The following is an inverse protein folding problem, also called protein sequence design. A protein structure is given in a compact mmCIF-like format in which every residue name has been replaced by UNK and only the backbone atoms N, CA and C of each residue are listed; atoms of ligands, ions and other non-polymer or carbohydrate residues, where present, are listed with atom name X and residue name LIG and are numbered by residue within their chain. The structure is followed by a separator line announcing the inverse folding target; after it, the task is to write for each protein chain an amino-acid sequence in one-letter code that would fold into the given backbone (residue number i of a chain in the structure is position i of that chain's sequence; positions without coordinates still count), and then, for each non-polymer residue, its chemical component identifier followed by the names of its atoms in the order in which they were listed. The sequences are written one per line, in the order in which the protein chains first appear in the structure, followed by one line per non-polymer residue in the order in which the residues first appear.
data_IF_405283613820
#
_entry.id   IF_405283613820
#
_cell.length_a   1.000
_cell.length_b   1.000
_cell.length_c   1.000
_cell.angle_alpha   90.00
_cell.angle_beta   90.00
_cell.angle_gamma   90.00
#
_symmetry.space_group_name_H-M   'P 1'
#
loop_
_entity.id
_entity.type
_entity.pdbx_description
1 polymer ?
#
# COMPACT_ATOMS: atom_id res chain seq x y z
N UNK A 1 -20.46 4.34 -10.29
CA UNK A 1 -19.93 4.43 -9.02
C UNK A 1 -19.77 5.57 -8.35
N UNK A 2 -19.98 6.18 -6.82
CA UNK A 2 -19.81 6.95 -6.65
C UNK A 2 -18.55 7.99 -6.04
N UNK A 3 -18.76 9.14 -5.59
CA UNK A 3 -17.64 10.00 -5.61
C UNK A 3 -16.21 9.65 -4.66
N UNK A 4 -16.21 9.19 -3.92
CA UNK A 4 -15.49 8.64 -2.73
C UNK A 4 -14.72 7.60 -3.02
N UNK A 5 -15.08 6.40 -4.11
CA UNK A 5 -14.58 5.52 -4.60
C UNK A 5 -13.52 6.21 -5.67
N UNK A 6 -13.71 7.25 -6.27
CA UNK A 6 -12.94 7.57 -7.04
C UNK A 6 -11.80 8.71 -6.65
N UNK A 7 -11.79 9.36 -5.27
CA UNK A 7 -10.59 9.59 -4.90
C UNK A 7 -9.95 8.65 -3.65
N UNK A 8 -10.49 7.39 -3.68
CA UNK A 8 -9.91 6.22 -3.06
C UNK A 8 -8.95 5.57 -4.26
N UNK A 9 -9.50 5.45 -5.33
CA UNK A 9 -8.84 5.58 -6.75
C UNK A 9 -7.89 5.94 -7.00
N UNK A 10 -7.71 7.25 -6.60
CA UNK A 10 -6.29 8.25 -7.19
C UNK A 10 -5.51 8.02 -6.11
N UNK A 11 -5.70 7.63 -4.83
CA UNK A 11 -4.71 7.73 -3.93
C UNK A 11 -4.19 6.56 -3.96
N UNK A 12 -4.94 5.24 -4.94
CA UNK A 12 -4.16 4.30 -5.06
C UNK A 12 -3.40 4.29 -6.09
N UNK A 13 -3.89 5.28 -6.51
CA UNK A 13 -2.67 5.47 -8.33
C UNK A 13 -1.54 6.21 -7.78
N UNK A 14 -1.75 7.38 -6.72
CA UNK A 14 -0.50 8.01 -5.93
C UNK A 14 0.40 7.16 -5.32
N UNK A 15 -0.25 6.16 -5.09
CA UNK A 15 0.94 5.07 -4.07
C UNK A 15 1.39 4.31 -5.07
N UNK A 16 0.67 3.94 -5.71
CA UNK A 16 1.15 2.76 -7.28
C UNK A 16 2.35 3.72 -7.78
N UNK A 17 2.35 4.54 -7.86
CA UNK A 17 3.34 5.56 -8.77
C UNK A 17 4.42 5.61 -7.83
N UNK A 18 4.21 6.14 -6.80
CA UNK A 18 5.25 6.23 -5.63
C UNK A 18 6.07 4.99 -5.15
N UNK A 19 5.35 3.74 -5.12
CA UNK A 19 6.23 2.45 -4.90
C UNK A 19 6.72 1.88 -5.90
N UNK A 20 6.07 1.92 -7.08
CA UNK A 20 6.40 1.39 -8.11
C UNK A 20 7.80 2.50 -8.60
N UNK A 21 7.57 3.25 -8.71
CA UNK A 21 9.39 3.96 -8.83
C UNK A 21 10.25 3.94 -7.57
N UNK A 22 9.88 4.07 -6.21
CA UNK A 22 11.19 2.86 -6.04
C UNK A 22 11.45 1.43 -5.57
N UNK A 23 10.62 0.70 -6.29
CA UNK A 23 10.32 -0.93 -6.33
C UNK A 23 12.17 -0.57 -7.94
N UNK A 24 11.49 -0.15 -8.85
CA UNK A 24 12.44 0.53 -10.33
C UNK A 24 13.60 0.79 -9.76
N UNK A 25 13.82 1.79 -9.04
CA UNK A 25 15.15 2.39 -8.43
C UNK A 25 16.08 1.18 -7.91
N UNK A 26 15.52 0.61 -6.80
CA UNK A 26 16.33 -0.56 -6.23
C UNK A 26 16.40 -1.97 -7.11
N UNK A 27 15.39 -1.90 -7.94
CA UNK A 27 15.67 -3.02 -9.11
C UNK A 27 16.98 -2.93 -9.74
N UNK A 28 17.14 -1.31 -10.27
CA UNK A 28 18.08 -1.18 -11.52
C UNK A 28 19.28 -1.35 -10.48
N UNK A 29 19.51 -0.72 -8.83
CA UNK A 29 20.58 -0.60 -8.36
C UNK A 29 21.20 -2.16 -7.38
N UNK A 30 20.08 -3.20 -8.02
CA UNK A 30 20.08 -4.38 -7.69
C UNK A 30 20.85 -5.25 -8.12
N UNK A 31 20.48 -4.70 -9.75
CA UNK A 31 21.35 -5.22 -10.89
C UNK A 31 22.23 -4.99 -11.42
N UNK A 32 22.24 -3.44 -11.27
CA UNK A 32 23.93 -2.89 -11.36
C UNK A 32 24.98 -3.79 -10.45
N UNK A 33 24.81 -3.64 -9.11
CA UNK A 33 25.35 -3.77 -8.11
C UNK A 33 25.80 -5.44 -8.37
N UNK A 34 24.83 -6.03 -8.81
CA UNK A 34 25.19 -7.69 -8.50
C UNK A 34 26.28 -7.27 -10.27
N UNK A 35 25.68 -6.80 -11.74
CA UNK A 35 26.74 -6.95 -12.80
C UNK A 35 28.55 -6.67 -12.24
N UNK A 36 28.02 -5.67 -11.25
CA UNK A 36 29.57 -5.27 -11.17
C UNK A 36 30.06 -6.13 -9.80
N UNK A 37 29.76 -7.33 -9.70
CA UNK A 37 29.78 -8.53 -8.60
C UNK A 37 30.23 -8.45 -6.86
N UNK A 38 29.15 -6.96 -6.60
CA UNK A 38 29.29 -6.95 -5.29
C UNK A 38 28.08 -7.63 -4.55
N UNK A 39 27.76 -7.95 -3.31
CA UNK A 39 27.00 -8.04 -2.91
C UNK A 39 25.43 -7.28 -2.01
N UNK A 40 24.27 -7.17 -3.02
CA UNK A 40 23.20 -6.99 -3.14
C UNK A 40 22.06 -7.14 -2.88
N UNK A 41 21.31 -6.88 -1.19
CA UNK A 41 20.02 -7.53 -0.82
C UNK A 41 18.93 -7.51 -2.35
N UNK A 42 18.36 -8.09 -2.50
CA UNK A 42 16.78 -7.69 -3.05
C UNK A 42 15.79 -7.27 -2.09
N UNK A 43 16.10 -7.68 -1.08
CA UNK A 43 14.97 -7.43 0.56
C UNK A 43 14.33 -6.02 -0.21
N UNK A 44 15.21 -5.26 -0.11
CA UNK A 44 14.59 -3.70 -0.78
C UNK A 44 13.48 -3.41 -1.90
N UNK A 45 14.45 -3.68 -3.07
CA UNK A 45 13.82 -3.95 -4.30
C UNK A 45 12.56 -5.42 -4.29
N UNK A 46 12.18 -6.17 -3.72
CA UNK A 46 11.38 -6.97 -3.17
C UNK A 46 9.96 -6.85 -2.53
N UNK A 47 10.51 -5.88 -1.06
CA UNK A 47 9.63 -5.01 -0.57
C UNK A 47 8.50 -4.13 -0.94
N UNK A 48 9.07 -3.08 -2.04
CA UNK A 48 8.46 -2.29 -2.87
C UNK A 48 7.86 -2.67 -3.72
N UNK A 49 8.18 -4.07 -4.57
CA UNK A 49 7.82 -3.96 -5.95
C UNK A 49 6.65 -4.89 -5.31
N UNK A 50 6.14 -6.08 -4.13
CA UNK A 50 5.50 -6.43 -3.43
C UNK A 50 4.20 -5.51 -2.79
N UNK A 51 4.83 -4.65 -2.30
CA UNK A 51 4.14 -3.32 -1.80
C UNK A 51 2.93 -2.62 -3.18
N UNK A 52 3.71 -2.16 -3.93
CA UNK A 52 2.98 -2.32 -5.57
C UNK A 52 1.78 -3.19 -6.36
N UNK A 53 2.58 -4.45 -6.16
CA UNK A 53 1.54 -5.63 -6.38
C UNK A 53 0.58 -5.49 -5.65
N UNK A 54 0.57 -5.81 -4.39
CA UNK A 54 -0.60 -5.95 -3.78
C UNK A 54 -1.65 -4.33 -3.53
N UNK A 55 -0.97 -3.13 -3.81
CA UNK A 55 -2.04 -1.91 -4.15
C UNK A 55 -2.67 -1.96 -5.03
N UNK A 56 -1.86 -2.18 -6.35
CA UNK A 56 -2.32 -2.40 -7.90
C UNK A 56 -3.90 -3.89 -7.78
N UNK A 57 -3.38 -5.00 -7.25
CA UNK A 57 -4.30 -6.17 -6.99
C UNK A 57 -5.46 -5.49 -6.17
N UNK A 58 -5.42 -4.79 -4.94
CA UNK A 58 -6.54 -4.33 -4.21
C UNK A 58 -7.49 -3.08 -5.76
N UNK A 59 -6.53 -2.04 -5.87
CA UNK A 59 -6.90 -1.23 -6.53
C UNK A 59 -8.68 -1.47 -7.82
N UNK A 60 -7.75 -2.65 -8.30
CA UNK A 60 -8.16 -2.94 -9.80
C UNK A 60 -9.06 -3.89 -9.23
N UNK A 61 -9.03 -5.06 -8.49
CA UNK A 61 -9.72 -6.28 -8.14
C UNK A 61 -11.27 -5.59 -6.93
N UNK A 62 -10.82 -4.73 -6.44
CA UNK A 62 -12.11 -4.06 -5.94
C UNK A 62 -13.13 -3.06 -6.84
N UNK A 63 -12.18 -2.40 -7.56
CA UNK A 63 -13.01 -1.96 -9.10
C UNK A 63 -13.65 -2.64 -9.42
N UNK A 64 -13.28 -3.69 -10.45
CA UNK A 64 -13.38 -5.04 -10.87
C UNK A 64 -14.54 -5.56 -10.03
N UNK A 65 -14.76 -5.91 -8.58
CA UNK A 65 -16.16 -6.76 -7.92
C UNK A 65 -17.07 -5.42 -7.96
N UNK A 66 -16.99 -4.30 -8.03
CA UNK A 66 -17.73 -2.98 -7.68
C UNK A 66 -18.45 -2.96 -8.91
N UNK A 67 -18.17 -3.66 -10.32
CA UNK A 67 -18.98 -3.66 -11.65
C UNK A 67 -20.57 -4.48 -11.22
N UNK A 68 -20.16 -5.72 -10.36
CA UNK A 68 -21.27 -6.78 -9.62
C UNK A 68 -21.88 -6.61 -8.84
N UNK A 69 -23.21 -6.18 -8.89
CA UNK A 69 -24.58 -5.53 -7.76
C UNK A 69 -24.20 -6.48 -6.32
N UNK A 70 -24.29 -7.68 -6.65
CA UNK A 70 -23.99 -9.04 -5.38
C UNK A 70 -22.62 -8.58 -4.94
N UNK A 71 -21.43 -8.20 -5.87
CA UNK A 71 -20.37 -8.39 -5.19
C UNK A 71 -19.55 -6.79 -4.32
N UNK A 72 -20.72 -5.88 -4.65
CA UNK A 72 -20.51 -4.36 -4.51
C UNK A 72 -19.93 -4.33 -3.38
N UNK A 73 -20.39 -4.59 -2.04
CA UNK A 73 -19.65 -4.69 -0.52
C UNK A 73 -18.33 -5.40 -0.56
N UNK A 74 -18.02 -6.21 -1.28
CA UNK A 74 -16.62 -6.77 -0.84
C UNK A 74 -15.97 -6.11 -1.41
N UNK A 75 -16.41 -5.74 -2.88
CA UNK A 75 -15.41 -4.59 -3.54
C UNK A 75 -15.37 -3.13 -2.87
N UNK A 76 -15.88 -2.59 -2.03
CA UNK A 76 -15.60 -1.58 -1.02
C UNK A 76 -14.84 -1.81 0.10
N UNK A 77 -14.83 -3.37 0.82
CA UNK A 77 -14.30 -3.90 1.51
C UNK A 77 -12.57 -3.70 0.95
N UNK A 78 -12.50 -4.12 -0.22
CA UNK A 78 -10.89 -4.37 -0.61
C UNK A 78 -10.35 -3.24 -0.54
N UNK A 79 -11.19 -2.09 -1.21
CA UNK A 79 -10.72 -1.07 -2.02
C UNK A 79 -10.38 0.08 -0.63
N UNK A 80 -11.49 -0.08 0.27
CA UNK A 80 -11.23 0.54 2.08
C UNK A 80 -10.42 -0.23 2.82
N UNK A 81 -10.14 -0.98 2.32
CA UNK A 81 -9.02 -1.99 3.49
C UNK A 81 -7.43 -1.24 4.10
N UNK A 82 -7.03 -0.86 3.04
CA UNK A 82 -5.58 -0.31 3.83
C UNK A 82 -6.31 1.39 4.35
N UNK A 83 -7.40 1.86 3.95
CA UNK A 83 -7.49 3.14 5.01
C UNK A 83 -7.73 2.56 6.27
N UNK A 84 -9.03 1.33 6.39
CA UNK A 84 -9.19 0.65 7.97
C UNK A 84 -7.91 0.51 8.72
N UNK A 85 -6.58 -0.07 8.01
CA UNK A 85 -5.74 -0.52 8.51
C UNK A 85 -5.03 0.37 8.94
N UNK A 86 -4.99 1.84 8.13
CA UNK A 86 -4.08 3.05 8.93
C UNK A 86 -5.13 3.12 10.28
N UNK A 87 -6.52 3.78 9.74
CA UNK A 87 -6.93 4.26 10.75
C UNK A 87 -7.04 3.43 12.48
N UNK A 88 -7.03 2.06 12.12
CA UNK A 88 -6.64 0.98 13.46
C UNK A 88 -5.46 1.44 13.81
N UNK A 89 -4.26 1.36 13.09
CA UNK A 89 -3.25 1.55 13.87
C UNK A 89 -2.86 3.29 14.37
N UNK A 90 -3.51 4.15 13.72
CA UNK A 90 -3.99 5.62 14.33
C UNK A 90 -4.50 5.69 15.32
N UNK A 91 -5.99 4.57 15.40
CA UNK A 91 -6.24 4.81 16.90
C UNK A 91 -5.26 4.15 18.07
N UNK A 92 -5.12 3.05 18.05
CA UNK A 92 -4.13 2.27 18.39
C UNK A 92 -2.86 2.86 18.90
N UNK A 93 -2.06 3.91 17.98
CA UNK A 93 -0.79 4.93 18.67
C UNK A 93 -1.80 5.94 19.20
N UNK A 94 -2.94 6.35 18.87
CA UNK A 94 -3.51 7.53 20.47
C UNK A 94 -3.69 6.98 21.15
N UNK A 95 -4.35 5.63 21.80
CA UNK A 95 -4.89 5.37 22.84
C UNK A 95 -3.52 5.24 23.52
N UNK A 96 -2.16 4.64 23.26
CA UNK A 96 -0.88 3.87 23.59
C UNK A 96 -0.24 5.43 23.79
N UNK A 97 -0.26 6.71 23.12
CA UNK A 97 0.16 7.92 23.96
C UNK A 97 -1.07 8.87 25.07
N UNK A 98 -2.08 8.16 25.49
CA UNK A 98 -3.06 9.13 26.53
C UNK A 98 -2.75 8.04 27.37
N UNK A 99 -2.65 6.97 27.26
CA UNK A 99 -2.16 5.67 28.44
C UNK A 99 -0.93 6.13 28.88
N UNK A 100 0.45 6.27 28.26
CA UNK A 100 1.62 6.37 28.34
C UNK A 100 1.82 8.10 29.62
N UNK A 101 0.44 8.59 29.51
CA UNK A 101 0.41 10.02 30.42
C UNK A 101 1.49 10.24 30.43
N UNK A 102 1.82 10.99 28.88
CA UNK A 102 3.05 11.74 29.17
C UNK A 102 4.62 11.42 29.67
N UNK A 103 4.50 10.30 29.74
CA UNK A 103 6.20 9.61 30.30
C UNK A 103 6.79 9.06 29.57
N UNK A 104 7.03 9.91 28.38
CA UNK A 104 8.26 9.15 27.24
C UNK A 104 9.12 9.26 27.74
N UNK A 105 10.01 8.17 28.45
CA UNK A 105 11.40 8.00 28.68
C UNK A 105 11.93 8.19 26.96
#
# INVERSE_FOLDING_TARGET
MKWYHFGAILIYGSAILYFGYQSYLQLYVYFANKSLGHEESFSMAGKYLGLTTVLIAMSVGGWYLMKYTSMTKLGNVILFFPFIVIGLFALWAIILILSSGGKWN
#
